data_IF_206763192797
#
_entry.id   IF_206763192797
#
_cell.length_a   1.000
_cell.length_b   1.000
_cell.length_c   1.000
_cell.angle_alpha   90.00
_cell.angle_beta   90.00
_cell.angle_gamma   90.00
#
_symmetry.space_group_name_H-M   'P 1'
#
loop_
_entity.id
_entity.type
_entity.pdbx_description
1 polymer ?
#
# COMPACT_ATOMS: atom_id res chain seq x y z
N UNK A 1 -29.03 7.52 23.18
CA UNK A 1 -30.60 7.62 22.46
C UNK A 1 -30.44 7.78 21.05
N UNK A 2 -30.05 7.02 20.21
CA UNK A 2 -30.33 6.67 18.80
C UNK A 2 -31.29 6.85 18.00
N UNK A 3 -31.86 8.21 17.51
CA UNK A 3 -32.77 7.79 16.67
C UNK A 3 -32.50 7.65 15.08
N UNK A 4 -32.93 6.65 14.72
CA UNK A 4 -32.89 6.23 13.16
C UNK A 4 -33.77 7.32 12.13
N UNK A 5 -32.53 7.99 11.68
CA UNK A 5 -32.97 9.02 10.35
C UNK A 5 -33.18 8.21 9.18
N UNK A 6 -34.37 9.03 8.30
CA UNK A 6 -35.25 8.29 7.63
C UNK A 6 -34.36 7.83 6.25
N UNK A 7 -33.25 7.57 6.29
CA UNK A 7 -31.86 7.12 5.08
C UNK A 7 -31.32 5.99 5.25
N UNK A 8 -31.43 4.95 6.10
CA UNK A 8 -30.66 4.18 5.99
C UNK A 8 -30.22 3.10 5.03
N UNK A 9 -29.77 2.67 3.93
CA UNK A 9 -29.59 2.05 2.88
C UNK A 9 -28.79 0.50 3.86
N UNK A 10 -29.62 -0.37 3.40
CA UNK A 10 -29.37 -1.79 4.41
C UNK A 10 -29.01 -2.74 3.79
N UNK A 11 -27.78 -3.41 4.02
CA UNK A 11 -27.68 -4.59 3.19
C UNK A 11 -27.65 -5.79 4.30
N UNK A 12 -28.48 -6.82 4.00
CA UNK A 12 -28.77 -8.09 4.62
C UNK A 12 -27.85 -9.53 4.10
N UNK A 13 -26.90 -9.88 4.28
CA UNK A 13 -26.10 -10.83 3.89
C UNK A 13 -26.97 -12.20 5.00
N UNK A 14 -27.48 -13.22 4.41
CA UNK A 14 -27.43 -14.20 5.18
C UNK A 14 -26.66 -15.67 4.20
N UNK A 15 -26.05 -16.51 5.70
CA UNK A 15 -24.92 -17.61 5.48
C UNK A 15 -25.37 -18.16 6.46
N UNK A 16 -26.04 -19.22 6.38
CA UNK A 16 -26.72 -20.52 6.89
C UNK A 16 -27.69 -19.70 8.29
N UNK A 17 -27.14 -20.02 9.69
CA UNK A 17 -27.98 -19.15 10.55
C UNK A 17 -27.51 -17.94 10.94
N UNK A 18 -26.02 -17.54 10.68
CA UNK A 18 -25.52 -16.33 10.64
C UNK A 18 -26.22 -15.30 9.76
N UNK A 19 -26.32 -13.88 10.60
CA UNK A 19 -27.06 -12.59 9.90
C UNK A 19 -25.83 -11.64 9.89
N UNK A 20 -25.65 -11.20 8.62
CA UNK A 20 -24.92 -10.01 8.44
C UNK A 20 -25.53 -8.93 8.08
N UNK A 21 -25.57 -7.58 8.95
CA UNK A 21 -26.37 -6.28 8.64
C UNK A 21 -25.57 -5.62 8.52
N UNK A 22 -25.21 -4.72 7.31
CA UNK A 22 -24.49 -3.64 7.22
C UNK A 22 -25.68 -2.17 6.85
N UNK A 23 -25.41 -1.18 7.77
CA UNK A 23 -26.06 0.01 8.13
C UNK A 23 -25.18 0.96 7.16
N UNK A 24 -25.76 1.56 6.04
CA UNK A 24 -24.96 2.12 5.48
C UNK A 24 -25.76 4.16 6.13
N UNK A 25 -24.55 4.95 6.98
CA UNK A 25 -25.11 6.09 7.24
C UNK A 25 -24.78 7.18 6.55
N UNK A 26 -25.62 8.28 5.69
CA UNK A 26 -24.80 9.73 5.64
C UNK A 26 -24.11 10.34 6.17
N UNK A 27 -23.21 10.92 6.59
CA UNK A 27 -22.47 11.33 7.51
C UNK A 27 -21.22 12.21 6.81
N UNK A 28 -21.51 13.88 7.04
CA UNK A 28 -20.66 14.81 6.51
C UNK A 28 -18.79 14.51 6.87
N UNK A 29 -18.57 13.72 6.83
CA UNK A 29 -17.19 13.50 7.71
C UNK A 29 -15.90 12.97 6.28
N UNK A 30 -14.71 13.54 6.76
CA UNK A 30 -13.44 13.59 6.08
C UNK A 30 -12.90 12.29 6.00
N UNK A 31 -13.34 11.29 6.89
CA UNK A 31 -12.54 10.07 6.81
C UNK A 31 -13.61 8.85 7.31
N UNK A 32 -13.69 7.65 6.32
CA UNK A 32 -14.81 6.87 6.55
C UNK A 32 -14.53 6.20 8.07
N UNK A 33 -15.63 5.98 8.39
CA UNK A 33 -15.63 5.46 9.94
C UNK A 33 -16.46 3.79 9.55
N UNK A 34 -15.79 2.83 9.93
CA UNK A 34 -16.43 1.67 10.48
C UNK A 34 -16.75 0.96 11.91
N UNK A 35 -17.75 1.01 11.85
CA UNK A 35 -18.04 0.19 13.59
C UNK A 35 -18.85 -1.40 13.57
N UNK A 36 -18.35 -2.28 14.11
CA UNK A 36 -18.81 -3.59 14.13
C UNK A 36 -19.24 -3.56 15.47
N UNK A 37 -21.07 -4.50 15.66
CA UNK A 37 -21.39 -4.55 16.83
C UNK A 37 -21.87 -6.00 16.80
N UNK A 38 -21.50 -6.70 17.73
CA UNK A 38 -22.14 -7.95 17.68
C UNK A 38 -23.00 -7.83 18.60
N UNK A 39 -24.50 -8.61 18.13
CA UNK A 39 -25.73 -8.62 19.55
C UNK A 39 -25.95 -9.72 19.66
N UNK A 40 -25.54 -10.89 18.86
CA UNK A 40 -25.53 -11.89 19.30
C UNK A 40 -24.41 -12.93 18.66
N UNK A 41 -24.14 -14.37 19.27
CA UNK A 41 -23.74 -14.79 18.07
C UNK A 41 -23.35 -15.38 16.46
N UNK A 42 -24.64 -15.11 16.29
CA UNK A 42 -25.29 -14.94 14.78
C UNK A 42 -25.76 -13.54 14.47
N UNK A 43 -25.76 -12.63 15.07
CA UNK A 43 -26.08 -11.62 14.34
C UNK A 43 -24.96 -10.60 14.38
N UNK A 44 -24.32 -10.32 12.78
CA UNK A 44 -23.62 -9.00 13.13
C UNK A 44 -23.90 -7.98 12.52
N UNK A 45 -23.91 -6.91 13.13
CA UNK A 45 -23.98 -5.18 12.52
C UNK A 45 -23.06 -4.49 12.34
N UNK A 46 -22.74 -4.27 11.10
CA UNK A 46 -21.93 -3.04 10.95
C UNK A 46 -22.32 -1.63 10.63
N UNK A 47 -21.77 -0.61 11.04
CA UNK A 47 -22.14 0.58 10.61
C UNK A 47 -21.23 1.22 9.92
N UNK A 48 -21.25 1.78 8.83
CA UNK A 48 -20.72 2.47 7.60
C UNK A 48 -21.06 3.55 7.45
N UNK A 49 -20.33 4.90 8.12
CA UNK A 49 -20.50 6.06 7.69
C UNK A 49 -19.72 6.77 7.03
N UNK A 50 -20.02 7.46 6.06
CA UNK A 50 -19.37 8.06 5.11
C UNK A 50 -20.01 8.91 4.14
N UNK A 51 -19.54 10.35 3.39
CA UNK A 51 -20.01 11.12 2.61
C UNK A 51 -20.61 10.62 1.38
N UNK A 52 -20.35 9.47 0.96
CA UNK A 52 -20.61 8.17 -0.27
C UNK A 52 -21.71 8.06 0.15
N UNK A 53 -22.17 7.86 1.39
CA UNK A 53 -23.95 7.33 1.34
C UNK A 53 -24.74 8.89 1.70
N UNK A 54 -24.54 9.41 1.39
CA UNK A 54 -25.20 10.65 0.89
C UNK A 54 -25.90 10.57 -0.51
N UNK A 55 -26.91 10.61 -1.36
CA UNK A 55 -27.27 11.02 -2.49
C UNK A 55 -26.15 12.02 -3.12
N UNK A 56 -25.73 11.96 -4.12
CA UNK A 56 -25.20 12.76 -4.75
C UNK A 56 -23.41 13.37 -4.03
N UNK A 57 -23.54 13.00 -3.40
CA UNK A 57 -22.17 13.64 -2.49
C UNK A 57 -21.47 12.94 -2.36
N UNK A 58 -21.30 11.39 -3.19
CA UNK A 58 -19.59 10.53 -3.38
C UNK A 58 -19.52 11.13 -4.81
N UNK A 59 -18.95 12.42 -4.84
CA UNK A 59 -17.55 13.16 -5.16
C UNK A 59 -16.18 12.61 -4.91
N UNK A 60 -15.61 11.82 -5.99
CA UNK A 60 -14.03 11.41 -5.65
C UNK A 60 -13.71 12.70 -5.63
N UNK A 61 -13.57 13.26 -4.97
CA UNK A 61 -12.77 14.85 -4.27
C UNK A 61 -11.48 14.26 -4.18
N UNK A 62 -10.42 14.08 -5.83
CA UNK A 62 -9.04 13.97 -5.96
C UNK A 62 -8.67 14.95 -4.21
N UNK A 63 -8.31 14.10 -3.36
CA UNK A 63 -7.49 14.80 -2.61
C UNK A 63 -6.46 15.38 -3.15
N UNK A 64 -5.82 16.30 -2.57
CA UNK A 64 -4.96 16.94 -3.87
C UNK A 64 -3.86 16.03 -3.08
N UNK A 65 -3.34 15.10 -3.87
CA UNK A 65 -2.87 14.30 -3.15
C UNK A 65 -1.41 14.28 -2.53
N UNK A 66 -1.13 14.58 -0.95
CA UNK A 66 0.33 14.98 -0.85
C UNK A 66 0.70 13.54 -1.52
N UNK A 67 2.04 13.67 -1.65
CA UNK A 67 2.81 12.29 -1.56
C UNK A 67 3.16 11.36 -0.60
N UNK A 68 2.81 10.35 -0.99
CA UNK A 68 3.35 9.27 0.78
C UNK A 68 4.11 9.60 0.94
N UNK A 69 4.84 9.85 2.06
CA UNK A 69 6.00 9.65 2.72
C UNK A 69 7.52 8.70 1.64
N UNK A 70 7.04 7.89 1.37
CA UNK A 70 7.69 6.56 1.07
C UNK A 70 7.81 7.08 -0.61
N UNK A 71 7.22 8.21 -1.50
CA UNK A 71 7.64 8.31 -2.59
C UNK A 71 8.46 9.66 -2.77
N UNK A 72 8.62 10.45 -1.39
CA UNK A 72 8.80 11.28 -1.06
C UNK A 72 10.62 11.25 -0.86
N UNK A 73 10.99 9.67 -0.06
CA UNK A 73 11.83 9.10 0.59
C UNK A 73 12.99 8.79 -0.63
N UNK A 74 11.79 8.59 -1.62
CA UNK A 74 12.83 7.42 -3.28
C UNK A 74 12.79 8.85 -4.18
N UNK A 75 11.97 9.81 -4.33
CA UNK A 75 12.44 10.66 -5.08
C UNK A 75 14.18 12.15 -4.34
N UNK A 76 14.37 11.75 -2.83
CA UNK A 76 15.62 12.31 -2.48
C UNK A 76 16.67 11.12 -2.33
N UNK A 77 16.10 9.87 -2.24
CA UNK A 77 17.67 8.61 -2.61
C UNK A 77 18.07 9.15 -4.10
N UNK A 78 16.99 9.01 -5.20
CA UNK A 78 17.33 8.61 -6.46
C UNK A 78 18.01 10.42 -6.76
N UNK A 79 18.09 11.21 -6.39
CA UNK A 79 18.62 12.43 -6.68
C UNK A 79 20.00 12.90 -5.95
N UNK A 80 19.94 12.31 -4.51
CA UNK A 80 21.18 12.22 -3.91
C UNK A 80 21.94 11.07 -4.87
N UNK A 81 21.36 10.00 -4.94
CA UNK A 81 22.36 9.07 -6.24
C UNK A 81 22.92 9.58 -7.30
N UNK A 82 21.80 10.35 -7.94
CA UNK A 82 21.94 10.68 -9.67
C UNK A 82 23.65 11.81 -9.47
N UNK A 83 23.38 12.79 -8.11
CA UNK A 83 24.21 13.77 -7.60
C UNK A 83 25.62 13.00 -7.53
N UNK A 84 25.94 12.47 -6.75
CA UNK A 84 26.46 11.58 -6.35
C UNK A 84 27.60 10.58 -7.53
N UNK A 85 26.70 9.65 -8.33
CA UNK A 85 27.37 9.16 -9.31
C UNK A 85 28.13 10.21 -10.90
N UNK A 86 26.80 11.00 -10.97
CA UNK A 86 27.27 12.25 -12.01
C UNK A 86 28.95 13.09 -10.93
N UNK A 87 28.57 13.68 -10.27
CA UNK A 87 29.52 14.40 -9.39
C UNK A 87 30.97 14.13 -9.56
N UNK A 88 30.82 12.64 -8.72
CA UNK A 88 32.02 11.83 -9.08
C UNK A 88 32.35 11.37 -10.15
N UNK A 89 31.26 11.10 -11.22
CA UNK A 89 32.45 10.57 -12.94
C UNK A 89 32.81 11.97 -13.06
N UNK A 90 32.50 13.09 -13.09
CA UNK A 90 32.65 14.39 -13.35
C UNK A 90 34.38 14.28 -12.83
N UNK A 91 34.30 14.21 -11.89
CA UNK A 91 35.73 14.60 -10.35
C UNK A 91 36.47 13.75 -10.78
N UNK A 92 36.64 12.35 -10.98
CA UNK A 92 37.18 10.80 -11.94
C UNK A 92 37.65 11.21 -13.29
N UNK A 93 36.93 11.92 -13.93
CA UNK A 93 37.09 12.14 -15.59
C UNK A 93 38.13 13.15 -15.46
N UNK A 94 37.74 14.74 -14.84
CA UNK A 94 38.67 15.97 -15.26
C UNK A 94 39.66 15.40 -14.07
N UNK A 95 39.73 15.39 -12.65
CA UNK A 95 41.05 15.86 -11.80
C UNK A 95 41.82 14.52 -12.00
N UNK A 96 41.60 13.13 -12.68
CA UNK A 96 42.27 11.91 -12.49
C UNK A 96 42.80 11.12 -13.56
N UNK A 97 41.43 11.68 -14.99
CA UNK A 97 41.58 11.27 -15.98
C UNK A 97 41.56 9.74 -16.70
N UNK A 98 40.40 9.12 -15.56
CA UNK A 98 39.95 8.01 -15.17
C UNK A 98 38.87 7.89 -16.37
N UNK A 99 39.01 6.60 -17.53
CA UNK A 99 38.58 6.62 -18.70
C UNK A 99 37.56 4.90 -18.41
N UNK A 100 36.59 5.12 -19.14
CA UNK A 100 35.99 3.59 -19.08
C UNK A 100 35.06 3.37 -17.65
N UNK A 101 35.07 2.09 -17.00
CA UNK A 101 34.21 1.49 -16.06
C UNK A 101 34.93 1.82 -14.29
N UNK A 102 36.12 3.25 -14.60
CA UNK A 102 36.74 3.27 -13.51
C UNK A 102 36.50 4.96 -12.98
N UNK A 103 35.13 5.13 -14.32
CA UNK A 103 34.74 6.76 -13.60
C UNK A 103 33.44 6.62 -12.77
N UNK A 104 33.53 5.42 -12.24
CA UNK A 104 32.01 5.04 -11.29
C UNK A 104 32.66 5.22 -9.72
N UNK A 105 31.93 6.56 -9.31
CA UNK A 105 33.01 6.19 -7.72
C UNK A 105 32.53 4.89 -6.83
N UNK A 106 33.46 4.48 -6.19
CA UNK A 106 33.36 3.31 -5.29
C UNK A 106 32.28 2.16 -6.03
N UNK A 107 32.90 1.85 -7.37
CA UNK A 107 31.87 0.96 -8.12
C UNK A 107 31.97 -0.58 -7.37
N UNK A 108 32.54 -1.00 -6.12
CA UNK A 108 32.45 -2.39 -5.51
C UNK A 108 31.31 -2.25 -4.72
N UNK A 109 30.54 -1.05 -4.14
CA UNK A 109 29.99 -0.83 -3.18
C UNK A 109 28.19 -1.10 -4.01
N UNK A 110 28.67 -0.53 -5.13
CA UNK A 110 27.34 -0.56 -5.85
C UNK A 110 27.20 -1.92 -7.11
N UNK A 111 28.12 -2.42 -7.14
CA UNK A 111 28.06 -4.25 -7.47
C UNK A 111 27.64 -4.55 -6.07
N UNK A 112 27.93 -4.91 -4.79
CA UNK A 112 27.48 -5.17 -3.99
C UNK A 112 26.08 -5.34 -3.79
N UNK A 113 25.84 -3.92 -3.24
CA UNK A 113 24.18 -3.38 -3.56
C UNK A 113 23.37 -4.11 -4.53
N UNK A 114 23.33 -4.34 -5.55
CA UNK A 114 22.86 -4.66 -6.71
C UNK A 114 22.84 -6.52 -6.25
N UNK A 115 23.63 -7.00 -5.78
CA UNK A 115 23.78 -8.53 -5.49
C UNK A 115 22.83 -8.65 -4.34
N UNK A 116 22.85 -7.81 -3.09
CA UNK A 116 22.22 -7.78 -2.25
C UNK A 116 20.58 -7.80 -2.63
N UNK A 117 20.66 -6.46 -3.47
CA UNK A 117 18.95 -6.73 -3.64
C UNK A 117 18.40 -7.90 -4.56
N UNK A 118 19.44 -8.41 -5.85
CA UNK A 118 18.85 -9.90 -6.07
C UNK A 118 18.53 -10.88 -5.40
N UNK A 119 19.52 -10.95 -4.18
CA UNK A 119 19.36 -12.10 -3.46
C UNK A 119 18.60 -12.36 -2.42
N UNK A 120 18.05 -10.66 -1.78
CA UNK A 120 16.32 -10.57 -1.38
C UNK A 120 15.44 -11.08 -2.27
N UNK A 121 15.24 -10.36 -3.34
CA UNK A 121 14.08 -10.84 -4.64
C UNK A 121 14.32 -12.39 -4.70
N UNK A 122 15.40 -13.10 -4.80
CA UNK A 122 16.00 -14.89 -5.13
C UNK A 122 14.88 -15.27 -3.72
N UNK A 123 15.52 -15.05 -2.64
CA UNK A 123 14.50 -15.12 -1.07
C UNK A 123 13.42 -15.51 -0.95
N UNK A 124 12.66 -14.01 -1.31
CA UNK A 124 11.29 -13.53 -1.47
C UNK A 124 10.56 -14.68 -2.75
N UNK A 125 11.04 -14.80 -3.69
CA UNK A 125 10.37 -15.78 -4.91
C UNK A 125 10.57 -17.42 -4.22
N UNK A 126 11.68 -17.45 -3.64
CA UNK A 126 11.60 -19.37 -3.24
C UNK A 126 10.34 -19.39 -2.00
N UNK A 127 10.19 -18.45 -0.96
CA UNK A 127 9.32 -18.66 -0.16
C UNK A 127 8.10 -18.45 -0.90
N UNK A 128 7.70 -17.59 -1.64
CA UNK A 128 6.50 -17.72 -2.61
C UNK A 128 6.29 -18.77 -3.43
N UNK A 129 6.86 -19.90 -3.70
CA UNK A 129 7.14 -20.91 -4.32
C UNK A 129 6.99 -22.08 -3.29
N UNK A 130 7.38 -21.80 -2.72
CA UNK A 130 7.49 -22.83 -1.39
C UNK A 130 5.90 -22.91 -0.73
N UNK A 131 5.45 -21.81 -0.70
CA UNK A 131 3.88 -21.80 0.27
C UNK A 131 3.01 -22.33 -1.34
N UNK A 132 3.01 -22.08 -2.26
CA UNK A 132 2.29 -22.18 -3.38
C UNK A 132 2.39 -23.78 -3.40
N UNK A 133 3.81 -24.45 -3.54
CA UNK A 133 3.75 -26.00 -3.55
C UNK A 133 3.20 -26.91 -2.37
N UNK A 134 3.36 -26.54 -1.41
CA UNK A 134 2.42 -26.29 0.05
C UNK A 134 0.77 -26.67 0.05
N UNK A 135 0.28 -25.44 -0.57
CA UNK A 135 -1.10 -25.01 -0.89
C UNK A 135 -1.98 -26.98 -1.93
N UNK A 136 -1.06 -26.94 -2.80
CA UNK A 136 -1.08 -27.60 -3.86
C UNK A 136 -1.04 -28.74 -3.17
N UNK A 137 -0.33 -29.88 -2.56
CA UNK A 137 0.31 -30.77 -1.46
C UNK A 137 -1.17 -30.92 -0.82
N UNK A 138 -1.98 -29.67 -0.08
CA UNK A 138 -3.26 -30.13 0.75
C UNK A 138 -4.32 -30.22 0.12
N UNK A 139 -4.34 -30.30 -1.35
CA UNK A 139 -5.53 -30.45 -2.23
C UNK A 139 -5.45 -31.94 -2.33
N UNK A 140 -4.98 -32.99 -2.16
CA UNK A 140 -4.91 -34.13 -2.84
C UNK A 140 -5.30 -34.66 -1.49
#
# INVERSE_FOLDING_TARGET
KFEPEENVNLLVYHSGETILTVYLTCADIDEDKINSRQDSATIFNIYLQSRCCCPDKCHFSTKSGSLSGGAVFVILLVSVLFTYIVGGALFLKYARGATGTDMIPHRMIWLNVVSYVLDGLRYTLLIIRQRSLNVDYQKI
#
